data_IF_259682972774
#
_entry.id   IF_259682972774
#
_cell.length_a   1.000
_cell.length_b   1.000
_cell.length_c   1.000
_cell.angle_alpha   90.00
_cell.angle_beta   90.00
_cell.angle_gamma   90.00
#
_symmetry.space_group_name_H-M   'P 1'
#
loop_
_entity.id
_entity.type
_entity.pdbx_description
1 polymer ?
#
# COMPACT_ATOMS: atom_id res chain seq x y z
N UNK A 1 9.46 4.93 -19.12
CA UNK A 1 8.68 3.60 -18.82
C UNK A 1 7.92 2.98 -17.37
N UNK A 2 8.83 4.11 -16.50
CA UNK A 2 8.21 4.23 -15.57
C UNK A 2 7.38 5.69 -14.92
N UNK A 3 7.38 6.70 -16.03
CA UNK A 3 7.10 8.12 -16.16
C UNK A 3 5.11 7.82 -16.36
N UNK A 4 4.77 6.63 -16.81
CA UNK A 4 3.30 6.78 -17.36
C UNK A 4 2.17 6.37 -16.45
N UNK A 5 2.37 5.81 -15.08
CA UNK A 5 1.32 5.20 -14.28
C UNK A 5 1.39 6.14 -13.25
N UNK A 6 2.54 7.02 -12.48
CA UNK A 6 2.56 8.12 -11.14
C UNK A 6 2.33 8.93 -11.64
N UNK A 7 1.61 9.89 -12.58
CA UNK A 7 1.23 11.24 -12.50
C UNK A 7 1.60 11.93 -11.42
N UNK A 8 2.94 12.78 -11.75
CA UNK A 8 3.54 13.77 -10.55
C UNK A 8 2.44 14.16 -9.29
N UNK A 9 3.12 13.49 -7.96
CA UNK A 9 2.54 14.77 -6.65
C UNK A 9 1.20 13.99 -6.49
N UNK A 10 1.63 12.70 -5.84
CA UNK A 10 0.57 12.15 -4.97
C UNK A 10 1.06 12.48 -3.66
N UNK A 11 0.98 13.87 -3.17
CA UNK A 11 1.37 14.29 -1.76
C UNK A 11 0.57 13.99 -0.63
N UNK A 12 -0.11 12.29 -0.88
CA UNK A 12 -0.80 11.99 0.22
C UNK A 12 0.06 12.25 1.56
N UNK A 13 -0.61 12.84 2.56
CA UNK A 13 -0.27 13.14 3.87
C UNK A 13 0.16 11.66 4.75
N UNK A 14 1.32 10.90 4.33
CA UNK A 14 1.90 9.83 4.86
C UNK A 14 1.28 9.21 6.26
N UNK A 15 1.33 10.43 7.22
CA UNK A 15 0.53 9.64 8.08
C UNK A 15 -0.88 9.17 8.60
N UNK A 16 -1.87 9.35 7.15
CA UNK A 16 -3.11 9.62 7.07
C UNK A 16 -2.87 7.87 6.37
N UNK A 17 -2.10 7.55 5.32
CA UNK A 17 -2.08 6.18 4.63
C UNK A 17 -1.64 5.33 5.29
N UNK A 18 -0.86 5.23 6.32
CA UNK A 18 -0.37 4.10 7.22
C UNK A 18 -0.95 3.92 8.40
N UNK A 19 -1.92 4.68 9.07
CA UNK A 19 -3.02 4.42 9.91
C UNK A 19 -4.24 3.84 8.58
N UNK A 20 -4.26 3.67 7.84
CA UNK A 20 -5.45 3.16 6.67
C UNK A 20 -5.07 1.60 6.66
N UNK A 21 -3.69 1.93 5.93
CA UNK A 21 -2.69 0.09 5.77
C UNK A 21 -3.04 -0.27 6.62
N UNK A 22 -2.80 0.09 7.88
CA UNK A 22 -2.33 -0.72 9.29
C UNK A 22 -3.87 -1.32 9.94
N UNK A 23 -5.18 -0.54 9.95
CA UNK A 23 -6.49 -0.88 9.39
C UNK A 23 -6.71 -1.90 8.61
N UNK A 24 -6.45 -1.72 7.49
CA UNK A 24 -6.74 -2.61 6.03
C UNK A 24 -6.19 -3.62 6.57
N UNK A 25 -4.66 -3.97 6.76
CA UNK A 25 -3.91 -5.51 7.17
C UNK A 25 -5.21 -5.60 8.57
N UNK A 26 -5.10 -5.05 9.73
CA UNK A 26 -6.00 -5.92 10.70
C UNK A 26 -7.71 -6.31 10.33
N UNK A 27 -7.66 -6.06 9.69
CA UNK A 27 -9.15 -6.47 9.02
C UNK A 27 -8.89 -7.71 7.97
N UNK A 28 -7.86 -7.50 7.19
CA UNK A 28 -7.71 -8.91 6.47
C UNK A 28 -6.80 -9.95 6.65
N UNK A 29 -6.32 -9.42 8.44
CA UNK A 29 -5.94 -10.69 8.82
C UNK A 29 -6.05 -11.91 9.21
N UNK A 30 -7.96 -11.88 9.64
CA UNK A 30 -8.40 -12.90 10.15
C UNK A 30 -8.45 -13.91 8.59
N UNK A 31 -8.58 -13.29 7.63
CA UNK A 31 -8.94 -14.18 6.35
C UNK A 31 -7.51 -14.60 5.42
N UNK A 32 -6.20 -14.52 5.98
CA UNK A 32 -5.26 -14.47 5.66
C UNK A 32 -4.68 -13.98 4.63
N UNK A 33 -5.01 -12.69 4.64
CA UNK A 33 -5.35 -11.72 2.98
C UNK A 33 -4.02 -10.70 3.58
N UNK A 34 -3.64 -10.19 4.46
CA UNK A 34 -3.11 -8.94 5.27
C UNK A 34 -1.49 -8.69 4.18
N UNK A 35 -1.13 -10.09 4.20
CA UNK A 35 0.22 -10.10 3.01
C UNK A 35 0.07 -9.63 1.72
N UNK A 36 -1.55 -9.33 1.28
CA UNK A 36 -1.54 -8.86 -0.30
C UNK A 36 -1.44 -7.38 -0.34
N UNK A 37 -1.16 -6.56 0.63
CA UNK A 37 -0.94 -5.50 1.21
C UNK A 37 0.53 -5.00 1.32
N UNK A 38 1.06 -5.16 0.56
CA UNK A 38 2.82 -5.23 0.43
C UNK A 38 3.30 -3.39 0.61
N UNK A 39 4.48 -3.27 1.76
CA UNK A 39 5.20 -1.86 1.27
C UNK A 39 6.30 -2.36 0.40
N UNK A 40 6.36 -1.03 -0.58
CA UNK A 40 7.18 -1.22 -1.31
C UNK A 40 8.22 0.25 -1.02
N UNK A 41 9.18 -0.19 -0.52
CA UNK A 41 10.65 1.22 -0.03
C UNK A 41 11.02 2.05 -0.90
N UNK A 42 10.54 3.21 -0.25
CA UNK A 42 10.63 4.47 -1.59
C UNK A 42 9.28 4.96 -2.35
N UNK A 43 8.27 4.23 -2.34
CA UNK A 43 7.00 4.04 -3.21
C UNK A 43 6.05 4.15 -2.46
N UNK A 44 5.47 3.45 -1.35
CA UNK A 44 4.78 3.20 -0.46
C UNK A 44 4.39 2.22 -0.48
N UNK A 45 2.87 1.60 -1.17
CA UNK A 45 2.29 0.37 -0.54
C UNK A 45 1.38 0.00 -1.85
N UNK A 46 1.46 -1.25 -2.30
CA UNK A 46 1.13 -2.01 -3.39
C UNK A 46 0.01 -3.44 -2.92
N UNK A 47 -0.88 -3.32 -3.59
CA UNK A 47 -1.96 -4.89 -3.99
C UNK A 47 -0.88 -5.77 -4.91
N UNK A 48 -0.59 -6.76 -4.49
CA UNK A 48 -0.19 -7.74 -4.92
C UNK A 48 -1.12 -9.76 -4.40
N UNK A 49 -1.04 -9.95 -5.36
CA UNK A 49 -0.89 -12.00 -5.16
C UNK A 49 0.09 -12.94 -5.31
N UNK A 50 1.40 -11.68 -5.93
CA UNK A 50 2.52 -12.39 -5.29
C UNK A 50 3.15 -12.17 -4.27
N UNK A 51 3.10 -13.32 -3.22
CA UNK A 51 4.02 -13.00 -2.28
C UNK A 51 5.64 -13.31 -1.86
#
# INVERSE_FOLDING_TARGET
LLDRVWGSNVYVEERTVDVHIRRLRKVLEPHGYDALVQTVRGAGYRFSTRI
#
